data_IF_775865323961
#
_entry.id   IF_775865323961
#
_cell.length_a   1.000
_cell.length_b   1.000
_cell.length_c   1.000
_cell.angle_alpha   90.00
_cell.angle_beta   90.00
_cell.angle_gamma   90.00
#
_symmetry.space_group_name_H-M   'P 1'
#
loop_
_entity.id
_entity.type
_entity.pdbx_description
1 polymer ?
#
# COMPACT_ATOMS: atom_id res chain seq x y z
N UNK A 1 18.78 3.39 11.87
CA UNK A 1 17.34 3.79 11.33
C UNK A 1 16.78 2.95 9.97
N UNK A 2 15.21 2.95 10.48
CA UNK A 2 14.57 2.40 8.96
C UNK A 2 14.55 2.98 8.11
N UNK A 3 13.91 2.70 7.13
CA UNK A 3 13.89 2.86 5.76
C UNK A 3 12.53 3.98 5.84
N UNK A 4 11.70 3.63 6.64
CA UNK A 4 10.25 4.66 6.75
C UNK A 4 10.99 5.72 7.69
N UNK A 5 11.99 5.49 8.79
CA UNK A 5 12.72 6.73 9.45
C UNK A 5 13.29 7.68 8.35
N UNK A 6 13.75 6.95 7.25
CA UNK A 6 14.87 7.53 6.17
C UNK A 6 13.61 8.38 5.26
N UNK A 7 13.11 7.88 4.77
CA UNK A 7 11.79 8.29 3.94
C UNK A 7 11.39 9.65 4.26
N UNK A 8 10.54 9.19 5.83
CA UNK A 8 9.88 10.69 6.45
C UNK A 8 11.22 11.77 6.72
N UNK A 9 12.12 11.17 6.87
CA UNK A 9 13.31 12.51 7.18
C UNK A 9 13.20 13.33 6.05
N UNK A 10 13.60 12.96 4.67
CA UNK A 10 13.69 13.32 3.20
C UNK A 10 12.51 13.95 3.36
N UNK A 11 11.27 13.33 3.33
CA UNK A 11 10.27 14.16 2.68
C UNK A 11 10.08 15.28 3.45
N UNK A 12 10.16 15.38 4.89
CA UNK A 12 10.41 16.42 5.89
C UNK A 12 11.51 17.73 5.28
N UNK A 13 12.37 17.13 5.20
CA UNK A 13 13.94 17.94 4.33
C UNK A 13 13.08 18.73 3.07
N UNK A 14 12.49 18.09 2.16
CA UNK A 14 11.89 18.95 1.04
C UNK A 14 10.86 19.44 1.04
N UNK A 15 10.26 19.68 2.90
CA UNK A 15 9.20 20.82 2.68
C UNK A 15 7.69 20.00 2.00
N UNK A 16 7.69 18.40 1.97
CA UNK A 16 6.56 17.71 1.22
C UNK A 16 6.21 16.28 2.26
N UNK A 17 4.72 16.02 2.33
CA UNK A 17 4.38 14.64 2.58
C UNK A 17 5.11 13.46 1.36
N UNK A 18 4.59 12.26 2.00
CA UNK A 18 5.05 10.97 1.51
C UNK A 18 3.70 10.79 0.59
N UNK A 19 4.07 10.10 -0.29
CA UNK A 19 3.12 9.39 -1.49
C UNK A 19 3.33 8.15 -1.83
N UNK A 20 2.45 7.42 -0.90
CA UNK A 20 2.13 5.78 -1.42
C UNK A 20 0.91 5.48 -2.04
N UNK A 21 1.55 4.68 -3.20
CA UNK A 21 0.41 3.52 -3.81
C UNK A 21 0.23 2.64 -3.30
N UNK A 22 -1.08 1.90 -3.27
CA UNK A 22 -1.05 0.47 -2.65
C UNK A 22 -1.32 -0.24 -4.54
N UNK A 23 -0.73 -1.29 -4.13
CA UNK A 23 -0.76 -2.40 -5.30
C UNK A 23 -1.45 -4.08 -4.84
N UNK A 24 -2.10 -4.72 -5.38
CA UNK A 24 -2.48 -5.72 -5.50
C UNK A 24 -1.20 -7.10 -6.30
N UNK A 25 -0.27 -7.50 -5.40
CA UNK A 25 0.69 -8.27 -6.20
C UNK A 25 -0.08 -9.11 -7.35
N UNK A 26 0.74 -9.10 -8.34
CA UNK A 26 0.14 -10.27 -9.26
C UNK A 26 -1.02 -9.78 -9.98
N UNK A 27 -1.44 -8.46 -9.94
CA UNK A 27 -2.24 -8.39 -10.89
C UNK A 27 -2.02 -7.02 -12.22
N UNK A 28 -2.34 -7.68 -13.37
CA UNK A 28 -2.92 -8.53 -13.83
C UNK A 28 -1.95 -9.97 -14.19
N UNK A 29 -0.39 -9.47 -13.87
CA UNK A 29 0.04 -10.92 -13.85
C UNK A 29 1.41 -10.43 -12.74
N UNK A 30 1.69 -11.40 -12.52
CA UNK A 30 3.28 -10.91 -11.82
C UNK A 30 4.32 -10.04 -12.31
N UNK A 31 4.87 -10.64 -13.80
CA UNK A 31 5.66 -9.65 -14.46
C UNK A 31 5.27 -8.62 -14.75
N UNK A 32 3.50 -8.07 -15.06
CA UNK A 32 2.84 -6.74 -15.22
C UNK A 32 2.79 -6.29 -13.99
N UNK A 33 2.75 -7.29 -12.61
CA UNK A 33 3.00 -6.28 -11.60
C UNK A 33 4.06 -5.88 -11.07
N UNK A 34 5.02 -6.43 -11.38
CA UNK A 34 6.61 -5.97 -11.19
C UNK A 34 6.75 -4.68 -12.08
N UNK A 35 6.38 -4.35 -13.27
CA UNK A 35 7.13 -3.48 -14.02
C UNK A 35 6.08 -1.81 -13.64
N UNK A 36 4.60 -2.49 -13.58
CA UNK A 36 3.67 -1.75 -13.26
C UNK A 36 4.34 -0.49 -11.65
N UNK A 37 4.77 -1.58 -10.43
CA UNK A 37 5.27 -0.87 -9.61
C UNK A 37 6.77 -0.31 -9.53
N UNK A 38 7.79 -0.72 -10.54
CA UNK A 38 8.72 -0.38 -11.14
C UNK A 38 8.50 1.04 -11.56
N UNK A 39 7.36 1.04 -12.53
CA UNK A 39 6.84 2.30 -12.95
C UNK A 39 6.52 3.81 -12.24
N UNK A 40 5.76 2.89 -10.90
CA UNK A 40 5.36 3.95 -10.06
C UNK A 40 6.20 4.27 -8.83
N UNK A 41 7.20 3.62 -8.66
CA UNK A 41 8.46 4.10 -8.14
C UNK A 41 9.39 5.17 -8.93
N UNK A 42 9.42 5.02 -9.91
CA UNK A 42 10.14 6.31 -10.99
C UNK A 42 9.47 7.16 -11.00
N UNK A 43 8.04 7.12 -10.59
CA UNK A 43 7.01 8.03 -10.82
C UNK A 43 7.38 8.85 -9.42
N UNK A 44 7.86 8.35 -8.60
CA UNK A 44 8.02 9.51 -7.42
C UNK A 44 7.60 8.66 -5.73
N UNK A 45 6.88 7.39 -6.02
CA UNK A 45 6.48 6.38 -4.92
C UNK A 45 7.27 6.33 -3.74
N UNK A 46 7.36 7.24 -2.52
CA UNK A 46 8.34 7.08 -0.67
C UNK A 46 7.90 5.94 -0.64
N UNK A 47 7.17 5.41 -0.33
CA UNK A 47 7.10 3.49 -0.12
C UNK A 47 5.90 2.66 -1.04
N UNK A 48 5.88 2.21 -1.06
CA UNK A 48 4.81 0.60 -1.48
C UNK A 48 4.21 0.21 -0.16
N UNK A 49 2.78 0.20 -0.88
CA UNK A 49 1.66 -0.54 -0.08
C UNK A 49 1.52 -2.16 -0.85
N UNK A 50 1.49 -2.94 -0.92
CA UNK A 50 1.42 -4.46 -1.05
C UNK A 50 0.36 -5.35 -0.51
N UNK A 51 -0.87 -5.37 -1.52
CA UNK A 51 -1.74 -6.41 -1.44
C UNK A 51 -1.28 -7.69 -1.59
N UNK A 52 -1.30 -8.94 -0.40
CA UNK A 52 -1.46 -10.32 -1.31
C UNK A 52 -2.95 -10.94 -1.23
N UNK A 53 -2.68 -11.82 -2.21
CA UNK A 53 -4.58 -11.85 -2.66
C UNK A 53 -4.69 -12.77 -1.84
N UNK A 54 -6.16 -12.92 -1.66
CA UNK A 54 -7.41 -13.56 -0.37
C UNK A 54 -8.62 -13.77 -0.77
N UNK A 55 -9.27 -14.28 -0.49
CA UNK A 55 -10.25 -15.24 -0.74
C UNK A 55 -11.26 -13.98 -0.55
N UNK A 56 -11.67 -13.72 0.88
CA UNK A 56 -12.70 -12.86 1.72
C UNK A 56 -12.48 -11.73 2.30
N UNK A 57 -12.38 -10.62 1.20
CA UNK A 57 -11.71 -9.22 1.89
C UNK A 57 -12.68 -8.62 1.83
N UNK A 58 -13.24 -8.35 3.52
CA UNK A 58 -14.60 -8.17 4.12
C UNK A 58 -14.07 -6.40 3.91
N UNK A 59 -13.18 -5.87 3.76
CA UNK A 59 -12.56 -4.65 4.45
C UNK A 59 -12.71 -3.89 2.93
N UNK A 60 -12.32 -4.20 1.56
CA UNK A 60 -12.07 -4.51 0.46
C UNK A 60 -12.93 -3.87 -0.12
N UNK A 61 -13.01 -2.39 -0.97
CA UNK A 61 -14.08 -2.07 -2.32
C UNK A 61 -14.16 -2.96 -3.25
N UNK A 62 -15.06 -3.02 -3.93
CA UNK A 62 -15.20 -3.75 -5.39
C UNK A 62 -14.25 -3.44 -6.16
N UNK A 63 -13.31 -2.57 -6.47
CA UNK A 63 -12.22 -2.83 -8.02
C UNK A 63 -11.21 -3.46 -6.56
N UNK A 64 -11.05 -3.36 -5.57
CA UNK A 64 -10.11 -3.79 -4.97
C UNK A 64 -10.11 -5.49 -4.92
N UNK A 65 -11.31 -5.89 -4.38
CA UNK A 65 -11.96 -7.23 -4.47
C UNK A 65 -12.12 -7.53 -6.12
N UNK A 66 -12.11 -7.11 -6.98
CA UNK A 66 -12.42 -7.48 -8.48
C UNK A 66 -10.31 -8.13 -8.90
N UNK A 67 -9.70 -7.38 -8.04
CA UNK A 67 -8.00 -7.49 -8.07
C UNK A 67 -7.67 -8.57 -7.62
N UNK A 68 -8.30 -9.32 -6.42
CA UNK A 68 -8.33 -10.45 -5.32
C UNK A 68 -8.59 -11.63 -6.85
N UNK A 69 -9.56 -11.31 -7.42
CA UNK A 69 -10.18 -12.23 -8.30
C UNK A 69 -9.34 -12.28 -9.13
N UNK A 70 -8.85 -11.12 -10.34
CA UNK A 70 -8.17 -11.60 -11.41
C UNK A 70 -6.88 -12.55 -10.91
N UNK A 71 -6.13 -11.84 -10.01
CA UNK A 71 -5.10 -12.75 -9.22
C UNK A 71 -4.83 -14.17 -9.24
N UNK A 72 -6.19 -14.41 -8.41
CA UNK A 72 -7.01 -15.91 -8.51
C UNK A 72 -6.96 -16.61 -9.79
N UNK A 73 -7.64 -15.96 -10.82
CA UNK A 73 -7.53 -16.65 -11.77
C UNK A 73 -6.63 -17.19 -12.83
N UNK A 74 -5.50 -16.04 -12.14
CA UNK A 74 -4.20 -16.64 -12.78
C UNK A 74 -3.36 -18.03 -12.13
N UNK A 75 -3.94 -18.51 -11.08
CA UNK A 75 -3.44 -19.38 -10.18
C UNK A 75 -2.03 -18.57 -9.53
N UNK A 76 -2.16 -17.73 -9.15
CA UNK A 76 -1.19 -17.04 -8.53
C UNK A 76 -1.45 -17.14 -6.93
N UNK A 77 -0.43 -17.49 -6.21
CA UNK A 77 -0.45 -17.37 -4.67
C UNK A 77 0.31 -16.82 -3.83
N UNK A 78 0.36 -16.80 -2.60
CA UNK A 78 1.25 -15.71 -1.96
C UNK A 78 2.60 -16.24 -1.73
N UNK A 79 2.90 -17.75 -2.23
CA UNK A 79 4.60 -17.87 -2.27
C UNK A 79 5.06 -17.01 -3.41
N UNK A 80 4.25 -17.04 -4.76
CA UNK A 80 4.89 -16.05 -6.08
C UNK A 80 5.17 -14.72 -5.26
N UNK A 81 4.01 -14.08 -4.81
CA UNK A 81 4.07 -12.93 -4.41
C UNK A 81 5.17 -12.64 -3.07
N UNK A 82 5.88 -13.58 -2.89
CA UNK A 82 6.98 -13.13 -1.98
C UNK A 82 8.02 -13.27 -2.61
N UNK A 83 7.99 -14.05 -3.34
CA UNK A 83 9.16 -14.02 -4.44
C UNK A 83 9.06 -12.62 -5.50
N UNK A 84 7.90 -12.47 -5.67
CA UNK A 84 7.98 -10.81 -6.08
C UNK A 84 8.76 -9.79 -5.24
N UNK A 85 7.88 -9.99 -4.29
CA UNK A 85 8.64 -8.69 -3.07
C UNK A 85 10.22 -9.03 -3.09
N UNK A 86 10.85 -10.22 -2.84
CA UNK A 86 12.41 -10.13 -2.93
C UNK A 86 12.81 -9.71 -4.01
N UNK A 87 12.25 -10.05 -5.40
CA UNK A 87 13.15 -9.44 -6.51
C UNK A 87 12.47 -7.61 -6.29
N UNK A 88 11.80 -6.83 -6.10
CA UNK A 88 11.66 -5.53 -5.97
C UNK A 88 12.52 -5.16 -5.10
N UNK A 89 12.87 -5.55 -3.52
CA UNK A 89 14.01 -5.30 -2.64
C UNK A 89 14.97 -5.29 -3.65
N UNK A 90 15.66 -6.20 -4.37
CA UNK A 90 16.56 -6.34 -4.73
C UNK A 90 17.42 -5.03 -5.51
N UNK A 91 16.34 -4.69 -6.35
CA UNK A 91 15.94 -3.68 -7.79
C UNK A 91 15.64 -2.10 -6.63
N UNK A 92 14.68 -2.13 -5.67
CA UNK A 92 14.86 -0.53 -4.87
C UNK A 92 15.44 -1.13 -3.27
N UNK A 93 16.90 -1.20 -3.36
CA UNK A 93 17.07 -1.86 -2.05
C UNK A 93 16.56 -0.68 -0.52
N UNK A 94 16.33 0.83 -0.99
CA UNK A 94 15.94 1.71 0.18
C UNK A 94 14.35 2.65 0.43
N UNK A 95 13.39 1.62 -0.44
CA UNK A 95 12.00 1.92 -0.51
C UNK A 95 11.43 0.89 0.41
N UNK A 96 10.70 1.44 1.31
CA UNK A 96 10.33 0.97 2.27
C UNK A 96 8.98 0.16 1.40
N UNK A 97 8.80 -0.95 1.94
CA UNK A 97 7.75 -2.08 1.49
C UNK A 97 6.79 -2.09 2.35
N UNK A 98 5.58 -1.46 3.03
CA UNK A 98 4.31 -2.29 3.82
C UNK A 98 3.22 -3.51 3.15
N UNK A 99 3.36 -4.26 3.67
CA UNK A 99 1.94 -5.37 3.27
C UNK A 99 0.40 -4.82 4.29
N UNK A 100 -0.28 -5.08 3.17
CA UNK A 100 -1.99 -4.58 3.65
C UNK A 100 -2.43 -5.95 3.55
N UNK A 101 -2.78 -6.51 4.23
CA UNK A 101 -3.37 -8.49 4.10
C UNK A 101 -4.21 -8.49 5.52
N UNK A 102 -4.85 -9.74 5.03
CA UNK A 102 -5.68 -9.95 6.17
C UNK A 102 -5.67 -11.15 7.00
N UNK A 103 -5.80 -10.75 8.33
CA UNK A 103 -5.27 -11.94 9.32
C UNK A 103 -5.31 -13.70 9.03
N UNK A 104 -6.24 -14.04 8.47
CA UNK A 104 -6.30 -15.23 7.78
C UNK A 104 -4.72 -15.89 7.31
N UNK A 105 -4.53 -15.18 6.86
CA UNK A 105 -3.00 -15.77 5.67
C UNK A 105 -2.03 -15.62 7.13
N UNK A 106 -1.20 -14.60 7.55
CA UNK A 106 -0.50 -14.94 8.66
C UNK A 106 -0.46 -15.99 9.81
N UNK A 107 -1.91 -16.22 10.16
CA UNK A 107 -2.85 -16.90 10.88
C UNK A 107 -2.70 -18.62 10.34
N UNK A 108 -2.66 -18.79 8.80
CA UNK A 108 -2.71 -19.88 8.67
C UNK A 108 -1.17 -20.88 8.61
N UNK A 109 -0.35 -19.18 7.82
CA UNK A 109 1.09 -20.12 7.89
C UNK A 109 1.71 -19.98 9.15
N UNK A 110 0.73 -19.42 10.58
CA UNK A 110 1.99 -19.58 11.73
C UNK A 110 2.23 -18.35 11.76
N UNK A 111 2.19 -17.49 12.51
CA UNK A 111 2.75 -15.82 12.77
C UNK A 111 3.78 -15.88 12.72
N UNK A 112 4.93 -16.82 13.51
CA UNK A 112 6.48 -16.75 13.44
C UNK A 112 6.73 -16.85 12.46
N UNK A 113 6.54 -17.80 11.55
CA UNK A 113 7.11 -18.49 9.89
C UNK A 113 6.16 -16.92 9.11
N UNK A 114 5.12 -16.66 9.31
CA UNK A 114 4.71 -15.72 8.33
C UNK A 114 5.83 -14.13 8.43
N UNK A 115 5.91 -13.54 9.78
CA UNK A 115 6.68 -12.67 9.74
C UNK A 115 8.24 -12.93 9.39
N UNK A 116 8.93 -14.50 9.71
CA UNK A 116 10.34 -14.72 8.99
C UNK A 116 10.57 -14.83 8.00
N UNK A 117 9.52 -15.23 6.80
CA UNK A 117 9.16 -14.91 5.56
C UNK A 117 9.10 -13.47 5.09
N UNK A 118 8.09 -12.59 5.84
CA UNK A 118 8.25 -10.93 5.78
C UNK A 118 9.50 -10.85 5.81
N UNK A 119 10.45 -10.49 6.89
CA UNK A 119 11.69 -10.16 7.27
C UNK A 119 12.70 -10.91 5.89
N UNK A 120 12.57 -12.02 5.35
CA UNK A 120 13.69 -12.76 4.58
C UNK A 120 13.50 -11.97 2.96
N UNK A 121 12.12 -11.77 2.63
CA UNK A 121 11.92 -11.02 1.76
C UNK A 121 12.10 -9.51 1.51
N UNK A 122 12.05 -8.77 2.75
CA UNK A 122 12.53 -7.25 2.97
C UNK A 122 11.57 -6.29 3.24
N UNK A 123 10.32 -7.16 3.31
CA UNK A 123 9.17 -6.26 3.89
C UNK A 123 9.72 -5.56 5.20
N UNK A 124 9.00 -4.32 5.62
CA UNK A 124 9.64 -3.16 6.45
C UNK A 124 8.49 -3.56 7.25
N UNK A 125 7.03 -3.54 6.75
CA UNK A 125 5.83 -3.28 7.22
C UNK A 125 4.58 -4.22 7.44
N UNK A 126 3.53 -4.57 8.14
CA UNK A 126 2.51 -5.30 7.96
C UNK A 126 1.15 -4.37 8.69
N UNK A 127 -0.32 -3.92 7.46
CA UNK A 127 -1.10 -3.76 8.04
C UNK A 127 -2.23 -4.83 8.26
N UNK A 128 -2.81 -4.83 9.04
CA UNK A 128 -3.83 -6.08 9.05
C UNK A 128 -4.96 -5.41 9.44
N UNK A 129 -6.01 -5.16 8.50
CA UNK A 129 -7.19 -4.06 8.59
C UNK A 129 -8.28 -4.83 9.85
N UNK A 130 -8.61 -6.39 9.81
CA UNK A 130 -9.00 -6.80 9.95
C UNK A 130 -8.86 -7.35 11.86
N UNK A 131 -7.65 -6.82 11.96
CA UNK A 131 -7.19 -7.29 13.38
C UNK A 131 -7.38 -5.67 14.70
N UNK A 132 -8.09 -6.46 15.40
CA UNK A 132 -8.54 -5.01 16.33
C UNK A 132 -7.14 -5.06 16.92
N UNK A 133 -6.71 -3.35 16.97
CA UNK A 133 -5.63 -2.96 18.21
C UNK A 133 -5.40 -4.18 19.54
N UNK A 134 -6.83 -4.34 20.03
CA UNK A 134 -6.90 -5.08 21.57
C UNK A 134 -6.57 -6.74 21.45
N UNK A 135 -6.32 -6.97 19.91
CA UNK A 135 -6.21 -8.87 19.42
C UNK A 135 -4.81 -8.16 18.71
N UNK A 136 -4.27 -7.28 18.54
CA UNK A 136 -3.02 -7.32 18.08
C UNK A 136 -1.88 -7.90 18.69
N UNK A 137 -1.24 -7.72 19.97
CA UNK A 137 -0.53 -8.29 20.60
C UNK A 137 0.28 -9.33 20.18
N UNK A 138 -0.41 -10.67 19.96
CA UNK A 138 0.37 -11.66 19.40
C UNK A 138 1.21 -11.55 17.79
N UNK A 139 0.10 -10.59 17.02
CA UNK A 139 0.83 -10.16 15.76
C UNK A 139 1.79 -9.62 16.22
N UNK A 140 1.91 -8.68 16.42
CA UNK A 140 3.46 -7.16 17.06
C UNK A 140 4.32 -7.88 17.78
N UNK A 141 4.10 -8.62 18.51
CA UNK A 141 5.30 -9.37 19.36
C UNK A 141 5.70 -10.10 17.91
N UNK A 142 5.65 -11.24 17.34
CA UNK A 142 5.93 -12.32 16.51
C UNK A 142 6.89 -11.14 15.39
N UNK A 143 6.02 -10.20 15.25
CA UNK A 143 6.88 -8.86 13.98
C UNK A 143 7.93 -8.33 14.11
N UNK A 144 8.13 -8.08 15.78
CA UNK A 144 8.89 -7.32 16.45
C UNK A 144 9.87 -8.12 16.50
N UNK A 145 9.56 -9.53 16.49
CA UNK A 145 11.12 -10.41 17.05
C UNK A 145 11.68 -10.16 16.04
N UNK A 146 11.27 -10.03 14.34
CA UNK A 146 12.22 -10.15 13.17
C UNK A 146 12.31 -8.55 12.53
N UNK A 147 11.62 -7.31 13.32
CA UNK A 147 12.52 -6.57 12.80
C UNK A 147 10.99 -5.61 11.65
N UNK A 148 9.95 -6.37 11.68
CA UNK A 148 8.96 -6.08 10.57
C UNK A 148 7.76 -5.12 11.75
N UNK A 149 7.46 -3.69 11.03
CA UNK A 149 7.01 -2.78 11.71
C UNK A 149 5.35 -3.10 11.78
N UNK A 150 4.72 -3.37 12.69
CA UNK A 150 3.33 -3.22 13.33
C UNK A 150 2.60 -1.87 12.88
N UNK A 151 1.63 -1.51 11.77
CA UNK A 151 0.92 -0.29 11.04
C UNK A 151 -0.85 -0.51 11.64
N UNK A 152 -1.02 0.28 12.51
CA UNK A 152 -2.39 -0.18 12.97
C UNK A 152 -2.99 1.34 12.20
N UNK A 153 -4.64 0.64 11.89
CA UNK A 153 -5.51 1.80 11.39
C UNK A 153 -6.13 2.91 12.84
N UNK A 154 -5.93 4.20 12.04
CA UNK A 154 -6.75 4.82 13.20
C UNK A 154 -8.07 5.16 12.42
N UNK A 155 -9.37 4.29 12.99
CA UNK A 155 -10.85 5.35 12.48
C UNK A 155 -11.44 6.52 12.77
N UNK A 156 -11.87 7.13 11.78
CA UNK A 156 -12.18 8.61 12.07
C UNK A 156 -13.09 9.39 13.31
N UNK A 157 -13.84 7.99 13.46
CA UNK A 157 -14.59 8.01 14.87
C UNK A 157 -13.58 7.00 16.43
N UNK A 158 -12.95 7.29 16.32
CA UNK A 158 -11.83 6.60 17.17
C UNK A 158 -12.36 7.50 18.68
N UNK A 159 -12.24 6.69 19.78
CA UNK A 159 -12.22 7.19 21.10
C UNK A 159 -10.57 7.77 21.28
N UNK A 160 -10.06 8.72 22.08
CA UNK A 160 -8.91 9.56 22.82
C UNK A 160 -8.13 8.08 23.27
N UNK A 161 -8.98 7.32 24.00
CA UNK A 161 -8.03 5.72 24.90
C UNK A 161 -7.61 4.96 22.99
N UNK A 162 -8.40 4.96 21.97
CA UNK A 162 -8.06 4.05 20.88
C UNK A 162 -7.07 4.46 20.75
N UNK A 163 -6.83 6.31 20.45
CA UNK A 163 -5.90 6.48 19.61
C UNK A 163 -4.51 6.83 20.30
N UNK A 164 -4.86 6.64 21.92
CA UNK A 164 -3.76 6.62 22.69
C UNK A 164 -3.01 5.04 22.25
N UNK A 165 -3.38 4.44 21.98
CA UNK A 165 -3.37 2.66 22.12
C UNK A 165 -2.43 2.29 20.55
N UNK A 166 -2.93 3.16 19.44
CA UNK A 166 -2.80 2.91 18.13
C UNK A 166 -1.37 3.73 18.12
N UNK A 167 -1.28 4.95 18.60
CA UNK A 167 -0.11 5.76 19.01
C UNK A 167 1.14 4.79 19.71
N UNK A 168 0.69 3.99 20.50
CA UNK A 168 2.02 3.34 21.83
C UNK A 168 2.44 2.21 20.46
N UNK A 169 1.55 1.44 20.05
CA UNK A 169 1.72 0.09 19.57
C UNK A 169 2.31 0.42 18.23
N UNK A 170 2.01 1.52 17.29
CA UNK A 170 2.02 1.59 16.27
C UNK A 170 3.38 1.96 15.83
N UNK A 171 4.23 1.32 14.57
CA UNK A 171 5.51 1.50 14.18
C UNK A 171 5.37 1.82 12.55
N UNK A 172 6.64 2.63 12.03
CA UNK A 172 6.69 2.88 10.64
C UNK A 172 5.73 4.23 10.35
N UNK A 173 4.41 3.29 10.73
CA UNK A 173 3.06 4.64 10.45
C UNK A 173 2.18 4.51 11.03
N UNK A 174 0.94 5.09 11.45
CA UNK A 174 -0.49 5.11 11.44
C UNK A 174 -1.31 5.30 10.37
N UNK A 175 -1.76 4.52 9.75
CA UNK A 175 -2.50 4.57 9.23
C UNK A 175 -3.86 5.13 9.23
N UNK A 176 -4.09 6.59 9.10
CA UNK A 176 -5.53 7.35 9.14
C UNK A 176 -6.62 6.50 8.04
N UNK A 177 -7.76 6.53 8.40
CA UNK A 177 -8.91 6.50 7.59
C UNK A 177 -9.95 7.76 7.51
N UNK A 178 -10.13 8.10 6.21
CA UNK A 178 -11.54 9.40 6.17
C UNK A 178 -12.77 9.24 6.65
N UNK A 179 -12.92 8.19 6.83
CA UNK A 179 -14.26 7.22 6.96
C UNK A 179 -14.34 5.81 7.36
N UNK A 180 -16.09 5.64 8.32
CA UNK A 180 -16.12 4.07 8.32
C UNK A 180 -16.46 3.78 6.99
N UNK A 181 -16.02 2.54 6.89
CA UNK A 181 -16.43 1.67 6.03
C UNK A 181 -15.23 1.09 5.09
N UNK A 182 -15.78 0.36 3.90
CA UNK A 182 -15.18 -0.14 2.59
C UNK A 182 -14.38 1.00 1.55
N UNK A 183 -13.01 0.78 1.06
CA UNK A 183 -11.97 1.28 -0.06
C UNK A 183 -12.95 1.60 -0.74
N UNK A 184 -12.50 3.03 -1.82
CA UNK A 184 -13.41 2.98 -3.01
C UNK A 184 -13.40 4.79 -3.39
N UNK A 185 -13.68 4.74 -4.74
CA UNK A 185 -13.46 6.41 -5.27
C UNK A 185 -14.55 7.30 -5.49
N UNK A 186 -15.53 6.36 -5.34
CA UNK A 186 -16.65 6.69 -5.36
C UNK A 186 -17.37 7.51 -3.71
N UNK A 187 -16.71 7.45 -2.63
CA UNK A 187 -16.90 8.57 -1.84
C UNK A 187 -15.33 9.57 -1.65
N UNK A 188 -15.70 10.96 -2.20
CA UNK A 188 -14.27 11.72 -2.01
C UNK A 188 -14.18 11.73 -0.62
N UNK A 189 -12.60 11.97 -0.15
CA UNK A 189 -11.96 11.53 1.10
C UNK A 189 -12.45 12.73 1.51
N UNK A 190 -12.95 12.74 3.01
CA UNK A 190 -13.39 13.58 4.19
C UNK A 190 -12.25 13.87 4.95
N UNK A 191 -12.14 14.85 5.30
CA UNK A 191 -10.57 15.71 5.90
C UNK A 191 -11.07 15.79 7.43
N UNK A 192 -12.84 15.46 7.80
CA UNK A 192 -12.94 16.02 8.80
C UNK A 192 -12.35 15.72 10.23
N UNK A 193 -12.52 14.20 10.12
CA UNK A 193 -11.78 12.92 10.58
C UNK A 193 -10.47 13.39 11.50
N UNK A 194 -9.91 13.60 10.73
CA UNK A 194 -7.69 13.44 10.72
C UNK A 194 -8.07 14.69 11.35
N UNK A 195 -8.97 16.32 11.52
CA UNK A 195 -8.42 17.22 12.29
C UNK A 195 -8.37 17.23 13.56
N UNK A 196 -9.05 15.98 14.33
CA UNK A 196 -9.14 15.74 15.86
C UNK A 196 -8.56 14.67 15.65
N UNK A 197 -8.17 13.82 15.21
CA UNK A 197 -7.31 12.69 15.22
C UNK A 197 -5.62 12.71 15.14
N UNK A 198 -5.31 13.62 14.36
CA UNK A 198 -3.99 13.95 14.13
C UNK A 198 -3.49 14.68 15.26
N UNK A 199 -3.69 15.59 15.56
CA UNK A 199 -3.65 15.65 16.68
C UNK A 199 -3.29 15.33 17.80
N UNK A 200 -4.66 14.66 18.53
CA UNK A 200 -4.44 13.23 19.70
C UNK A 200 -3.26 11.88 19.47
N UNK A 201 -3.01 11.80 17.99
CA UNK A 201 -2.27 11.18 18.03
C UNK A 201 -0.60 11.58 18.10
N UNK A 202 -0.64 13.11 18.07
CA UNK A 202 1.02 13.43 18.34
C UNK A 202 1.17 13.68 19.60
N UNK A 203 0.07 13.90 20.17
CA UNK A 203 0.22 13.83 22.07
C UNK A 203 0.41 12.79 22.34
N UNK A 204 0.37 11.73 21.96
CA UNK A 204 0.98 10.54 21.96
C UNK A 204 2.10 9.91 21.74
N UNK A 205 2.69 10.78 21.07
CA UNK A 205 4.12 10.76 20.10
C UNK A 205 3.88 9.42 19.20
N UNK A 206 2.92 9.35 18.36
CA UNK A 206 2.69 8.67 17.42
C UNK A 206 3.43 8.52 16.24
N UNK A 207 4.15 7.42 15.71
CA UNK A 207 4.71 7.82 14.32
C UNK A 207 3.94 8.52 13.52
N UNK A 208 4.80 8.99 11.93
CA UNK A 208 4.12 9.99 10.85
C UNK A 208 2.52 9.22 10.69
N UNK A 209 1.56 10.30 10.28
CA UNK A 209 0.20 9.50 10.04
C UNK A 209 0.37 9.84 8.21
N UNK A 210 -0.33 8.67 8.12
CA UNK A 210 -0.93 8.68 6.80
C UNK A 210 -2.35 8.36 6.28
N UNK A 211 -2.72 9.42 5.00
CA UNK A 211 -4.35 9.25 5.03
C UNK A 211 -4.77 8.10 3.69
N UNK A 212 -4.93 7.14 4.27
CA UNK A 212 -5.34 6.62 3.36
C UNK A 212 -7.27 6.58 3.01
N UNK A 213 -7.77 5.42 2.22
CA UNK A 213 -9.00 6.01 1.16
C UNK A 213 -9.98 7.52 0.96
N UNK A 214 -9.77 7.33 -0.21
CA UNK A 214 -10.76 7.86 -1.24
C UNK A 214 -10.04 8.89 -1.95
N UNK A 215 -8.41 8.54 -1.14
CA UNK A 215 -7.42 9.33 -2.36
C UNK A 215 -7.16 9.10 -3.50
N UNK A 216 -7.54 10.01 -4.39
CA UNK A 216 -8.18 9.46 -5.78
C UNK A 216 -7.85 10.73 -6.93
N UNK A 217 -7.43 12.29 -6.68
CA UNK A 217 -7.19 13.02 -6.88
C UNK A 217 -6.25 13.99 -5.98
N UNK A 218 -5.51 14.88 -7.00
CA UNK A 218 -4.09 15.54 -6.55
C UNK A 218 -4.97 16.89 -5.34
N UNK A 219 -6.36 17.13 -5.39
CA UNK A 219 -7.00 17.88 -4.49
C UNK A 219 -7.23 17.22 -3.01
N UNK A 220 -7.08 16.05 -2.88
CA UNK A 220 -7.31 15.06 -1.63
C UNK A 220 -6.20 15.02 -1.26
N UNK A 221 -4.77 14.75 -2.17
CA UNK A 221 -3.75 14.76 -1.11
C UNK A 221 -3.29 15.94 -0.34
N UNK A 222 -3.56 17.44 -1.52
CA UNK A 222 -3.28 18.55 -0.46
C UNK A 222 -4.17 18.36 0.58
N UNK A 223 -5.71 18.01 0.53
CA UNK A 223 -6.43 18.02 1.93
C UNK A 223 -6.00 17.59 2.69
N UNK A 224 -5.73 16.43 2.32
CA UNK A 224 -4.39 15.22 3.65
C UNK A 224 -3.53 16.18 4.26
N UNK A 225 -2.84 16.85 3.57
CA UNK A 225 -1.33 17.56 4.01
C UNK A 225 -1.92 18.70 4.70
N UNK A 226 -2.71 19.81 4.33
CA UNK A 226 -3.59 20.61 5.06
C UNK A 226 -4.27 19.99 6.53
N UNK A 227 -4.55 19.34 6.57
CA UNK A 227 -5.23 18.43 7.57
C UNK A 227 -4.27 17.89 8.27
N UNK A 228 -2.76 17.79 8.37
CA UNK A 228 -1.86 17.72 9.13
C UNK A 228 -1.15 15.80 8.68
N UNK A 229 -1.42 15.56 8.21
CA UNK A 229 -0.72 14.61 8.03
C UNK A 229 0.46 14.03 6.91
N UNK A 230 1.21 13.17 7.25
CA UNK A 230 2.37 13.21 6.87
C UNK A 230 2.72 12.21 5.65
N UNK A 231 1.77 12.74 4.73
CA UNK A 231 1.36 11.48 3.42
C UNK A 231 0.16 11.32 3.17
N UNK A 232 0.11 10.74 1.94
CA UNK A 232 -1.05 10.03 1.80
C UNK A 232 -1.28 8.86 0.99
N UNK A 233 -1.97 7.34 1.07
CA UNK A 233 -2.15 6.63 0.18
C UNK A 233 -3.16 6.52 -0.65
N UNK A 234 -2.97 6.18 -1.87
CA UNK A 234 -4.01 5.95 -3.38
C UNK A 234 -3.98 4.44 -3.38
N UNK A 235 -4.78 4.06 -3.70
CA UNK A 235 -5.33 2.46 -3.78
C UNK A 235 -5.83 2.48 -5.21
N UNK A 236 -7.48 2.23 -4.63
CA UNK A 236 -8.46 2.04 -5.89
C UNK A 236 -8.36 2.94 -6.85
N UNK A 237 -8.07 4.12 -6.97
CA UNK A 237 -7.41 4.53 -7.93
C UNK A 237 -6.57 3.92 -9.47
N UNK A 238 -5.48 3.82 -8.28
CA UNK A 238 -4.56 2.37 -9.32
C UNK A 238 -5.35 1.47 -9.86
N UNK A 239 -5.20 0.57 -9.00
CA UNK A 239 -6.79 -0.45 -9.35
C UNK A 239 -7.05 -0.45 -10.54
N UNK A 240 -8.05 0.63 -10.22
CA UNK A 240 -9.13 0.75 -11.54
C UNK A 240 -8.29 0.88 -12.74
N UNK A 241 -7.34 1.81 -12.94
CA UNK A 241 -6.74 1.68 -14.09
C UNK A 241 -6.10 0.72 -14.52
N UNK A 242 -5.50 -0.21 -13.76
CA UNK A 242 -4.98 -1.84 -13.93
C UNK A 242 -5.96 -2.31 -14.78
N UNK A 243 -7.57 -2.80 -13.73
CA UNK A 243 -8.94 -3.11 -14.39
C UNK A 243 -8.91 -2.67 -15.91
N UNK A 244 -8.97 -1.50 -16.08
CA UNK A 244 -9.72 -1.22 -17.47
C UNK A 244 -8.56 -1.41 -18.44
N UNK A 245 -7.70 -2.66 -18.13
CA UNK A 245 -6.65 -2.68 -19.05
C UNK A 245 -6.09 -4.34 -19.02
N UNK A 246 -6.43 -4.88 -17.99
CA UNK A 246 -6.02 -6.05 -17.54
C UNK A 246 -6.00 -7.13 -18.33
N UNK A 247 -6.94 -7.45 -19.15
CA UNK A 247 -7.39 -8.41 -20.34
C UNK A 247 -6.44 -8.06 -21.35
N UNK A 248 -6.36 -6.61 -21.98
CA UNK A 248 -5.86 -6.46 -23.16
C UNK A 248 -4.06 -6.57 -23.03
N UNK A 249 -3.83 -7.00 -21.32
CA UNK A 249 -1.69 -6.75 -21.15
C UNK A 249 -1.78 -8.69 -21.14
N UNK A 250 -2.95 -8.80 -20.81
CA UNK A 250 -2.44 -10.49 -20.73
C UNK A 250 -2.73 -11.28 -21.72
N UNK A 251 -4.17 -10.67 -22.97
CA UNK A 251 -3.88 -10.67 -24.36
C UNK A 251 -2.32 -10.81 -25.18
N UNK A 252 -2.44 -9.84 -24.62
CA UNK A 252 -0.94 -9.49 -25.38
C UNK A 252 0.02 -9.97 -24.99
N UNK A 253 0.24 -10.42 -23.84
CA UNK A 253 0.98 -11.43 -22.99
C UNK A 253 1.29 -12.72 -24.02
N UNK A 254 0.01 -13.33 -24.19
CA UNK A 254 0.21 -14.56 -24.37
C UNK A 254 0.34 -14.90 -26.00
N UNK A 255 -0.07 -13.43 -26.76
CA UNK A 255 0.00 -13.42 -28.10
C UNK A 255 1.63 -13.34 -27.98
N UNK A 256 2.75 -13.04 -27.58
CA UNK A 256 3.94 -12.65 -27.85
C UNK A 256 4.91 -14.04 -27.89
N UNK A 257 4.03 -14.71 -27.31
CA UNK A 257 4.89 -16.03 -27.03
C UNK A 257 6.33 -15.91 -26.58
N UNK A 258 6.62 -14.88 -25.70
CA UNK A 258 7.99 -14.75 -25.31
C UNK A 258 7.86 -15.22 -23.88
N UNK A 259 9.26 -15.33 -23.45
CA UNK A 259 8.90 -15.60 -22.01
C UNK A 259 8.11 -14.47 -21.33
N UNK A 260 7.86 -14.69 -20.27
CA UNK A 260 6.80 -13.75 -18.76
C UNK A 260 7.34 -12.86 -19.14
N UNK A 261 8.98 -12.45 -18.43
CA UNK A 261 9.41 -11.40 -18.35
C UNK A 261 9.72 -10.49 -19.90
N UNK A 262 9.74 -11.29 -20.51
CA UNK A 262 10.29 -10.30 -22.20
C UNK A 262 8.89 -10.10 -22.68
N UNK A 263 7.71 -10.52 -22.70
CA UNK A 263 6.66 -10.30 -22.93
C UNK A 263 5.92 -8.98 -22.35
N UNK A 264 6.38 -8.61 -20.93
CA UNK A 264 6.31 -6.89 -20.39
C UNK A 264 7.44 -6.12 -20.89
N UNK A 265 8.18 -6.37 -21.45
CA UNK A 265 9.30 -5.70 -21.62
C UNK A 265 8.73 -4.22 -22.32
N UNK A 266 9.33 -3.27 -22.32
CA UNK A 266 9.43 -1.91 -22.86
C UNK A 266 8.49 -2.10 -24.15
N UNK A 267 7.66 -1.40 -25.17
CA UNK A 267 7.78 -1.88 -26.66
C UNK A 267 7.07 -3.10 -27.17
N UNK A 268 7.20 -4.19 -25.84
CA UNK A 268 6.60 -5.76 -26.57
C UNK A 268 4.67 -5.44 -26.01
N UNK A 269 4.88 -5.19 -24.97
CA UNK A 269 3.40 -4.95 -24.72
C UNK A 269 2.78 -3.36 -24.83
N UNK A 270 2.47 -3.11 -25.95
CA UNK A 270 1.30 -1.87 -25.98
C UNK A 270 0.90 -1.47 -25.10
N UNK A 271 -0.77 -2.22 -24.65
CA UNK A 271 -1.64 -1.93 -23.17
C UNK A 271 -0.61 -2.01 -22.04
N UNK A 272 0.36 -2.97 -21.80
CA UNK A 272 1.03 -2.10 -20.33
C UNK A 272 2.12 -0.83 -20.52
N UNK A 273 2.40 -0.91 -21.68
CA UNK A 273 3.54 0.64 -21.92
C UNK A 273 2.16 1.52 -22.02
N UNK A 274 1.60 1.73 -22.49
CA UNK A 274 0.17 2.73 -21.95
C UNK A 274 -0.64 2.89 -20.68
N UNK A 275 -0.65 1.84 -20.21
CA UNK A 275 -1.38 1.84 -18.61
C UNK A 275 0.44 2.65 -17.55
N UNK A 276 1.60 2.21 -18.15
CA UNK A 276 2.78 2.67 -17.59
C UNK A 276 2.82 4.02 -17.69
N UNK A 277 2.30 4.49 -18.89
CA UNK A 277 2.27 5.97 -19.47
C UNK A 277 1.61 6.49 -18.57
N UNK A 278 0.36 6.57 -18.04
CA UNK A 278 -1.11 6.91 -17.50
C UNK A 278 -0.84 6.69 -16.22
N UNK A 279 -0.18 5.35 -15.25
CA UNK A 279 0.44 5.74 -14.02
C UNK A 279 1.23 6.38 -13.95
N UNK A 280 2.09 6.65 -14.87
CA UNK A 280 3.35 7.56 -14.16
C UNK A 280 3.06 9.18 -14.37
N UNK A 281 1.89 9.75 -15.06
CA UNK A 281 1.33 10.77 -15.04
C UNK A 281 0.67 10.97 -14.04
N UNK A 282 -0.82 10.28 -13.67
CA UNK A 282 -1.30 10.18 -12.42
C UNK A 282 -0.64 10.08 -11.15
N UNK A 283 0.61 9.19 -10.81
CA UNK A 283 1.03 9.50 -9.72
C UNK A 283 2.17 10.56 -9.90
N UNK A 284 2.53 11.18 -10.89
CA UNK A 284 3.44 12.41 -10.48
C UNK A 284 2.81 13.44 -10.40
N UNK A 285 1.47 13.93 -10.67
CA UNK A 285 0.50 14.88 -10.24
C UNK A 285 0.19 14.33 -8.88
N UNK A 286 0.00 13.24 -7.98
CA UNK A 286 -0.35 13.25 -6.59
C UNK A 286 1.13 13.47 -5.69
N UNK A 287 2.13 13.26 -6.56
CA UNK A 287 3.75 13.44 -5.84
C UNK A 287 3.37 15.22 -5.77
N UNK A 288 3.57 15.76 -6.61
CA UNK A 288 3.51 17.24 -6.49
C UNK A 288 2.46 17.78 -5.88
N UNK A 289 0.96 17.09 -5.28
CA UNK A 289 -0.12 17.94 -4.24
C UNK A 289 0.97 17.61 -2.94
N UNK A 290 1.60 16.80 -2.39
CA UNK A 290 2.27 16.76 -1.64
C UNK A 290 2.87 17.60 -0.93
N UNK A 291 3.34 18.39 -1.49
CA UNK A 291 4.04 19.92 -0.86
C UNK A 291 3.40 21.03 -0.42
N UNK A 292 3.92 20.92 0.99
CA UNK A 292 3.51 21.95 2.04
C UNK A 292 3.66 23.51 1.89
N UNK A 293 2.16 23.96 2.47
CA UNK A 293 2.52 25.63 1.96
C UNK A 293 3.27 26.26 2.95
#
# INVERSE_FOLDING_TARGET
MSRYESMFAACKQQNRGAMVPFVMLGDPTLEASERIIDELIAAGADALELGLPFSDPVADGVAIQEAHLRVFARGINVADCFDLIGRLRAKHPQVPIGLLIYGNIPFAMGLDAFYERCASAGVDSVLIPDVPIREGRPFSAASRAVGVDSVYIAPPSASEETLAQVAEAARGYVYAVSRVGVTGVENEAQTQGLNSAVPTLREHNSTPVLLGFGISKPKHVRAAIAAGADGAITGSAIVRMIAARADEIVAAQERSGAPALQATAPGVNQPLDELCAQLREFFTSMCAATTKA
#
